data_IF_346007690668
#
_entry.id   IF_346007690668
#
_cell.length_a   1.000
_cell.length_b   1.000
_cell.length_c   1.000
_cell.angle_alpha   90.00
_cell.angle_beta   90.00
_cell.angle_gamma   90.00
#
_symmetry.space_group_name_H-M   'P 1'
#
loop_
_entity.id
_entity.type
_entity.pdbx_description
1 polymer ?
#
# COMPACT_ATOMS: atom_id res chain seq x y z
N UNK A 1 15.30 -2.31 15.47
CA UNK A 1 13.59 -3.12 15.25
C UNK A 1 12.97 -1.73 14.02
N UNK A 2 13.09 -2.18 12.68
CA UNK A 2 11.65 -1.35 12.49
C UNK A 2 10.81 -1.73 12.23
N UNK A 3 10.04 -1.34 13.28
CA UNK A 3 8.62 -1.72 13.31
C UNK A 3 7.71 -1.27 12.10
N UNK A 4 6.88 -2.52 11.60
CA UNK A 4 6.19 -2.27 10.43
C UNK A 4 4.64 -1.82 11.13
N UNK A 5 4.14 -0.81 10.39
CA UNK A 5 3.01 -0.25 10.55
C UNK A 5 1.83 -0.89 9.31
N UNK A 6 0.70 -1.22 9.59
CA UNK A 6 -0.21 -1.41 8.58
C UNK A 6 -1.03 -0.83 7.83
N UNK A 7 -1.30 -0.97 7.03
CA UNK A 7 -1.87 -0.02 5.78
C UNK A 7 -4.06 -0.60 5.61
N UNK A 8 -4.78 -0.06 6.34
CA UNK A 8 -6.14 -0.30 5.62
C UNK A 8 -6.32 0.35 4.84
N UNK A 9 -7.39 -0.45 4.10
CA UNK A 9 -8.04 0.18 2.65
C UNK A 9 -9.03 -1.02 2.29
N UNK A 10 -10.10 0.13 2.27
CA UNK A 10 -11.21 -0.67 1.75
C UNK A 10 -11.26 -0.85 0.18
N UNK A 11 -10.78 -0.98 -0.37
CA UNK A 11 -10.84 -1.78 -1.88
C UNK A 11 -10.10 -2.78 -2.11
N UNK A 12 -10.52 -4.07 -3.08
CA UNK A 12 -9.98 -5.14 -3.76
C UNK A 12 -9.00 -4.08 -4.98
N UNK A 13 -8.04 -5.21 -3.86
CA UNK A 13 -7.23 -4.94 -4.82
C UNK A 13 -6.51 -6.24 -5.67
N UNK A 14 -6.39 -6.38 -6.68
CA UNK A 14 -5.83 -7.37 -7.33
C UNK A 14 -4.40 -7.33 -7.63
N UNK A 15 -3.86 -8.40 -7.76
CA UNK A 15 -2.67 -8.98 -7.77
C UNK A 15 -2.37 -8.97 -9.14
N UNK A 16 -1.36 -7.51 -9.85
CA UNK A 16 -0.96 -7.82 -11.08
C UNK A 16 -0.40 -8.96 -11.77
N UNK A 17 0.21 -9.60 -11.05
CA UNK A 17 0.77 -10.45 -11.60
C UNK A 17 0.21 -12.05 -11.98
N UNK A 18 -0.73 -12.84 -10.58
CA UNK A 18 -1.56 -13.59 -10.83
C UNK A 18 -2.69 -13.78 -10.43
N UNK A 19 -3.79 -12.36 -10.31
CA UNK A 19 -5.23 -12.29 -10.43
C UNK A 19 -5.53 -12.24 -8.85
N UNK A 20 -4.83 -12.57 -8.06
CA UNK A 20 -5.42 -12.69 -6.24
C UNK A 20 -5.46 -11.49 -5.83
N UNK A 21 -6.67 -11.66 -4.79
CA UNK A 21 -7.03 -10.72 -4.54
C UNK A 21 -5.86 -10.35 -3.50
N UNK A 22 -5.61 -9.28 -3.05
CA UNK A 22 -4.29 -8.69 -2.52
C UNK A 22 -4.84 -8.35 -0.77
N UNK A 23 -4.29 -8.66 0.24
CA UNK A 23 -4.14 -8.63 1.66
C UNK A 23 -3.37 -8.42 2.55
N UNK A 24 -3.46 -7.67 3.52
CA UNK A 24 -1.96 -7.38 4.26
C UNK A 24 -1.59 -6.15 3.50
N UNK A 25 -1.73 -4.82 3.73
CA UNK A 25 -0.78 -3.44 3.20
C UNK A 25 0.01 -3.40 4.41
N UNK A 26 1.30 -2.74 4.23
CA UNK A 26 2.19 -2.89 5.15
C UNK A 26 3.37 -1.32 4.58
N UNK A 27 3.24 -0.54 5.28
CA UNK A 27 4.47 0.54 5.13
C UNK A 27 5.14 0.68 5.92
N UNK A 28 6.69 1.02 5.21
CA UNK A 28 8.14 1.55 6.54
C UNK A 28 8.04 3.22 6.82
N UNK A 29 7.30 3.76 6.30
CA UNK A 29 7.14 4.99 6.40
C UNK A 29 6.14 6.01 7.57
N UNK A 30 5.60 4.86 8.05
CA UNK A 30 4.75 5.35 9.26
C UNK A 30 5.60 5.71 10.36
N UNK A 31 4.95 5.46 11.51
CA UNK A 31 5.45 6.00 12.77
C UNK A 31 6.37 5.14 13.25
N UNK A 32 6.18 4.03 12.94
CA UNK A 32 7.00 2.62 13.19
C UNK A 32 6.62 2.39 14.91
N UNK A 33 5.25 2.42 15.00
CA UNK A 33 4.45 2.07 16.51
C UNK A 33 3.41 0.62 16.31
N UNK A 34 3.57 0.16 15.29
CA UNK A 34 2.28 -1.13 14.93
C UNK A 34 0.88 -0.46 14.69
N UNK A 35 0.73 0.79 14.29
CA UNK A 35 -0.27 1.31 13.90
C UNK A 35 -1.07 0.72 13.02
N UNK A 36 -2.18 1.32 12.87
CA UNK A 36 -3.27 0.74 11.42
C UNK A 36 -3.71 2.55 10.87
N UNK A 37 -2.19 2.52 10.31
CA UNK A 37 -2.84 3.85 9.16
C UNK A 37 -3.27 3.56 8.21
N UNK A 38 -4.43 4.59 7.44
CA UNK A 38 -5.17 4.82 6.67
C UNK A 38 -4.41 4.95 5.37
N UNK A 39 -4.15 4.05 3.86
CA UNK A 39 -3.73 4.07 2.65
C UNK A 39 -3.34 6.10 2.70
N UNK A 40 -4.27 6.97 2.60
CA UNK A 40 -4.25 8.55 2.12
C UNK A 40 -3.01 9.13 3.18
N UNK A 41 -2.69 8.03 4.71
CA UNK A 41 -2.00 8.89 5.09
C UNK A 41 -0.18 8.91 5.07
N UNK A 42 -0.17 7.61 4.00
CA UNK A 42 1.00 7.54 3.64
C UNK A 42 1.59 7.46 2.03
N UNK A 43 2.44 8.28 1.82
CA UNK A 43 3.03 8.23 0.50
C UNK A 43 3.40 6.69 -0.44
N UNK A 44 3.54 6.14 0.71
CA UNK A 44 4.14 4.65 -0.13
C UNK A 44 3.82 3.77 1.28
N UNK A 45 3.44 2.16 0.44
CA UNK A 45 3.16 1.18 1.05
C UNK A 45 3.52 0.01 0.21
N UNK A 46 2.88 -1.03 0.65
CA UNK A 46 3.76 -2.16 -0.38
C UNK A 46 2.75 -3.39 0.38
N UNK A 47 2.17 -4.20 -0.90
CA UNK A 47 1.32 -5.47 0.10
C UNK A 47 2.13 -6.72 -0.62
N UNK A 48 2.24 -8.27 -0.37
CA UNK A 48 2.77 -9.71 -0.43
C UNK A 48 1.55 -10.10 -0.90
N UNK A 49 1.31 -10.58 -2.11
CA UNK A 49 0.85 -11.64 -2.85
C UNK A 49 1.07 -13.10 -2.11
N UNK A 50 -0.42 -13.57 -1.42
CA UNK A 50 0.36 -15.04 -0.77
C UNK A 50 -0.04 -16.10 -2.03
N UNK A 51 -0.43 -15.97 -3.25
CA UNK A 51 -0.34 -16.68 -4.38
C UNK A 51 0.95 -16.73 -4.60
N UNK A 52 0.95 -16.10 -5.31
CA UNK A 52 2.67 -15.76 -6.05
C UNK A 52 3.75 -15.50 -5.41
N UNK A 53 3.98 -15.01 -4.21
CA UNK A 53 4.96 -14.41 -3.52
C UNK A 53 5.44 -13.00 -4.02
N UNK A 54 4.87 -12.57 -5.18
CA UNK A 54 5.42 -11.36 -5.32
C UNK A 54 4.84 -9.97 -4.78
N UNK A 55 6.09 -9.03 -4.46
CA UNK A 55 5.33 -7.95 -3.52
C UNK A 55 4.93 -6.76 -4.49
N UNK A 56 4.14 -6.10 -4.38
CA UNK A 56 3.44 -5.07 -4.68
C UNK A 56 3.72 -3.91 -3.87
N UNK A 57 4.87 -2.92 -4.39
CA UNK A 57 4.91 -1.13 -4.12
C UNK A 57 3.92 -0.75 -4.58
N UNK A 58 2.94 0.12 -4.01
CA UNK A 58 2.25 1.27 -3.96
C UNK A 58 3.04 2.82 -3.57
N UNK A 59 3.58 3.45 -4.92
CA UNK A 59 3.71 4.92 -4.63
C UNK A 59 2.70 5.52 -5.28
N UNK A 60 2.22 6.79 -4.36
CA UNK A 60 1.67 7.92 -4.63
C UNK A 60 1.92 8.64 -6.27
N UNK A 61 1.13 8.58 -7.27
CA UNK A 61 1.69 9.08 -8.40
C UNK A 61 1.89 10.44 -8.65
N UNK A 62 1.59 11.35 -7.60
CA UNK A 62 1.66 12.32 -7.21
C UNK A 62 1.75 13.32 -6.20
N UNK A 63 2.25 14.03 -5.40
CA UNK A 63 2.65 14.66 -4.02
C UNK A 63 1.01 15.44 -4.22
N UNK A 64 0.23 14.77 -3.23
CA UNK A 64 -0.78 15.88 -3.00
C UNK A 64 -0.40 16.48 -1.04
N UNK A 65 -0.71 17.46 -1.35
CA UNK A 65 -1.51 18.08 -0.63
C UNK A 65 -2.04 17.59 1.11
N UNK A 66 -1.60 17.73 1.87
CA UNK A 66 -2.82 17.32 3.14
C UNK A 66 -4.28 17.03 3.20
N UNK A 67 -4.65 18.32 2.58
CA UNK A 67 -6.41 18.70 2.80
C UNK A 67 -6.74 17.93 1.94
N UNK A 68 -6.25 17.12 0.40
CA UNK A 68 -6.64 16.81 -0.21
C UNK A 68 -6.24 15.33 -0.40
N UNK A 69 -5.68 14.79 0.54
CA UNK A 69 -5.58 13.22 0.69
C UNK A 69 -6.57 12.38 0.82
N UNK A 70 -7.73 12.88 1.58
CA UNK A 70 -9.32 12.35 1.92
C UNK A 70 -9.59 11.91 0.05
N UNK A 71 -9.14 12.99 -0.82
CA UNK A 71 -9.72 12.40 -1.88
C UNK A 71 -9.25 11.32 -2.87
N UNK A 72 -7.87 10.58 -1.93
CA UNK A 72 -7.05 9.83 -2.70
C UNK A 72 -8.11 8.76 -2.83
N UNK A 73 -7.62 8.11 -3.86
CA UNK A 73 -8.19 6.43 -4.03
C UNK A 73 -7.06 5.64 -4.51
N UNK A 74 -7.14 4.42 -4.48
CA UNK A 74 -6.02 3.75 -4.74
C UNK A 74 -5.49 3.45 -6.35
N UNK A 75 -6.29 4.25 -7.23
CA UNK A 75 -5.87 4.76 -8.35
C UNK A 75 -5.19 5.69 -8.34
N UNK A 76 -4.99 6.42 -7.34
CA UNK A 76 -3.95 7.68 -7.09
C UNK A 76 -2.78 7.19 -6.95
N UNK A 77 -2.61 5.93 -6.96
CA UNK A 77 -1.62 4.96 -6.59
C UNK A 77 -1.03 4.05 -7.57
N UNK A 78 0.24 4.29 -8.41
CA UNK A 78 0.80 3.58 -9.15
C UNK A 78 1.42 2.03 -8.50
N UNK A 79 1.21 1.30 -8.89
CA UNK A 79 1.50 -0.25 -8.55
C UNK A 79 2.91 -0.46 -9.44
N UNK A 80 3.88 -1.18 -8.29
CA UNK A 80 5.22 -1.51 -9.00
C UNK A 80 5.30 -3.08 -8.30
N UNK A 81 5.24 -3.77 -9.25
CA UNK A 81 5.78 -5.36 -9.03
C UNK A 81 6.92 -5.54 -8.86
N UNK A 82 7.09 -6.33 -7.86
CA UNK A 82 8.83 -6.68 -7.50
C UNK A 82 8.47 -8.25 -7.57
N UNK A 83 9.20 -8.86 -8.34
CA UNK A 83 9.07 -9.86 -8.57
C UNK A 83 10.64 -10.55 -8.21
N UNK A 84 10.74 -11.22 -6.96
CA UNK A 84 11.96 -11.71 -6.36
C UNK A 84 12.21 -13.49 -7.25
#
# INVERSE_FOLDING_TARGET
MYKIDHISMDADVECPVCGEKLGNFETKNGPGARVTLDFREVDNFYSRCTKCNSIIEFSLKNPVEADDRKKLTVDSYQKKSVIY
#
